data_IF_788056340758
#
_entry.id   IF_788056340758
#
_cell.length_a   1.000
_cell.length_b   1.000
_cell.length_c   1.000
_cell.angle_alpha   90.00
_cell.angle_beta   90.00
_cell.angle_gamma   90.00
#
_symmetry.space_group_name_H-M   'P 1'
#
loop_
_entity.id
_entity.type
_entity.pdbx_description
1 polymer ?
#
# COMPACT_ATOMS: atom_id res chain seq x y z
N UNK A 1 -68.75 50.53 -29.56
CA UNK A 1 -67.82 51.20 -28.68
C UNK A 1 -67.57 50.21 -27.68
N UNK A 2 -66.38 49.11 -27.44
CA UNK A 2 -65.57 49.19 -26.31
C UNK A 2 -66.43 47.77 -25.51
N UNK A 3 -65.83 46.73 -24.74
CA UNK A 3 -64.81 46.62 -24.02
C UNK A 3 -64.92 44.77 -24.18
N UNK A 4 -63.35 44.43 -24.85
CA UNK A 4 -62.48 43.40 -24.14
C UNK A 4 -62.71 42.50 -23.27
N UNK A 5 -62.46 41.01 -23.96
CA UNK A 5 -61.77 39.96 -22.62
C UNK A 5 -61.29 39.30 -23.03
N UNK A 6 -60.10 39.51 -22.57
CA UNK A 6 -58.91 37.77 -22.95
C UNK A 6 -58.92 37.01 -22.71
N UNK A 7 -58.69 36.26 -23.96
CA UNK A 7 -58.41 34.67 -23.72
C UNK A 7 -56.95 34.20 -24.17
N UNK A 8 -56.26 34.15 -23.41
CA UNK A 8 -55.00 33.23 -22.87
C UNK A 8 -54.84 32.16 -24.05
N UNK A 9 -53.39 32.34 -25.10
CA UNK A 9 -53.45 31.34 -26.14
C UNK A 9 -52.48 30.55 -25.30
N UNK A 10 -53.21 29.52 -24.78
CA UNK A 10 -52.72 28.11 -24.08
C UNK A 10 -51.15 27.42 -24.57
N UNK A 11 -50.11 28.57 -24.18
CA UNK A 11 -48.32 28.05 -24.60
C UNK A 11 -48.47 26.76 -23.92
N UNK A 12 -48.92 25.35 -24.91
CA UNK A 12 -48.29 24.15 -24.79
C UNK A 12 -47.38 24.13 -24.60
N UNK A 13 -46.24 24.04 -23.33
CA UNK A 13 -45.22 23.58 -22.63
C UNK A 13 -44.78 22.61 -22.91
N UNK A 14 -43.83 21.97 -24.33
CA UNK A 14 -43.46 20.67 -24.03
C UNK A 14 -42.16 20.69 -23.16
N UNK A 15 -42.70 20.33 -21.71
CA UNK A 15 -41.67 19.52 -20.87
C UNK A 15 -40.91 18.65 -21.50
N UNK A 16 -40.07 19.03 -21.82
CA UNK A 16 -38.90 17.96 -22.66
C UNK A 16 -38.24 17.23 -21.37
N UNK A 17 -38.88 16.21 -20.41
CA UNK A 17 -37.72 15.28 -19.45
C UNK A 17 -36.43 14.88 -20.34
N UNK A 18 -35.58 15.93 -19.70
CA UNK A 18 -34.13 15.51 -20.55
C UNK A 18 -34.02 14.25 -19.49
N UNK A 19 -33.81 12.96 -19.56
CA UNK A 19 -33.36 12.32 -18.84
C UNK A 19 -32.09 12.28 -18.99
N UNK A 20 -31.14 12.80 -17.87
CA UNK A 20 -29.70 12.96 -17.55
C UNK A 20 -29.47 11.27 -16.91
N UNK A 21 -29.14 11.00 -18.80
CA UNK A 21 -28.51 9.35 -18.23
C UNK A 21 -27.01 9.61 -17.21
N UNK A 22 -27.17 8.96 -16.29
CA UNK A 22 -25.92 9.14 -15.62
C UNK A 22 -24.77 8.52 -16.27
N UNK A 23 -23.94 9.27 -16.54
CA UNK A 23 -22.52 9.01 -17.35
C UNK A 23 -21.84 8.29 -16.23
N UNK A 24 -21.17 6.90 -16.63
CA UNK A 24 -20.02 6.02 -15.90
C UNK A 24 -19.03 5.92 -17.01
N UNK A 25 -17.95 6.02 -16.20
CA UNK A 25 -16.17 5.90 -17.25
C UNK A 25 -15.96 4.47 -16.47
N UNK A 26 -15.03 4.08 -16.90
CA UNK A 26 -14.27 2.86 -16.26
C UNK A 26 -12.78 3.22 -16.89
N UNK A 27 -11.99 2.67 -15.82
CA UNK A 27 -10.70 2.21 -16.14
C UNK A 27 -10.12 1.22 -14.94
N UNK A 28 -8.74 0.47 -15.54
CA UNK A 28 -8.31 -0.40 -14.64
C UNK A 28 -7.20 0.65 -13.78
N UNK A 29 -7.34 0.22 -12.46
CA UNK A 29 -6.55 1.09 -11.48
C UNK A 29 -4.97 0.72 -11.33
N UNK A 30 -4.76 -1.04 -11.26
CA UNK A 30 -3.99 -1.58 -11.45
C UNK A 30 -2.86 -0.96 -13.15
N UNK A 31 -3.74 -1.17 -13.77
CA UNK A 31 -2.81 -0.64 -15.37
C UNK A 31 -2.46 0.60 -15.37
N UNK A 32 -3.35 1.52 -14.44
CA UNK A 32 -2.72 3.30 -14.34
C UNK A 32 -1.59 3.35 -13.42
N UNK A 33 -1.98 2.68 -11.83
CA UNK A 33 -0.66 2.76 -11.24
C UNK A 33 0.68 1.95 -11.66
N UNK A 34 0.41 1.08 -12.48
CA UNK A 34 1.50 0.20 -13.41
C UNK A 34 2.10 1.16 -14.14
N UNK A 35 1.22 2.30 -14.99
CA UNK A 35 2.29 3.07 -15.91
C UNK A 35 2.97 4.23 -15.10
N UNK A 36 2.43 4.77 -13.87
CA UNK A 36 2.98 5.87 -13.18
C UNK A 36 4.73 5.58 -13.15
N UNK A 37 5.45 6.92 -12.91
CA UNK A 37 7.24 6.41 -12.57
C UNK A 37 7.01 5.88 -11.47
N UNK A 38 6.31 7.13 -10.55
CA UNK A 38 6.86 6.77 -9.17
C UNK A 38 6.39 5.40 -8.77
N UNK A 39 5.73 4.19 -9.22
CA UNK A 39 5.58 2.95 -8.88
C UNK A 39 6.83 2.63 -8.60
N UNK A 40 7.92 2.54 -9.84
CA UNK A 40 8.97 1.78 -9.80
C UNK A 40 9.87 2.33 -8.86
N UNK A 41 9.93 3.26 -8.55
CA UNK A 41 10.90 3.74 -6.97
C UNK A 41 9.91 2.91 -6.11
N UNK A 42 8.79 3.50 -5.67
CA UNK A 42 8.00 2.45 -4.43
C UNK A 42 8.45 1.06 -5.14
N UNK A 43 8.05 0.53 -5.57
CA UNK A 43 9.07 -1.27 -5.66
C UNK A 43 10.23 -1.26 -5.36
N UNK A 44 11.44 -0.65 -6.06
CA UNK A 44 12.62 -0.25 -5.52
C UNK A 44 12.73 -0.07 -3.95
N UNK A 45 12.22 0.85 -3.46
CA UNK A 45 12.26 1.30 -1.92
C UNK A 45 11.87 0.16 -1.25
N UNK A 46 10.91 -1.03 -1.65
CA UNK A 46 10.08 -1.72 -0.74
C UNK A 46 10.83 -3.01 -1.16
N UNK A 47 11.60 -3.36 -2.29
CA UNK A 47 12.74 -4.54 -2.27
C UNK A 47 13.81 -4.28 -1.28
N UNK A 48 14.38 -3.09 -1.37
CA UNK A 48 15.55 -2.97 -0.78
C UNK A 48 15.34 -3.28 0.58
N UNK A 49 13.89 -2.92 1.47
CA UNK A 49 13.78 -3.05 2.48
C UNK A 49 13.11 -4.24 3.19
N UNK A 50 12.74 -5.10 2.18
CA UNK A 50 12.87 -6.67 2.23
C UNK A 50 14.01 -7.48 2.18
N UNK A 51 15.05 -6.71 1.34
CA UNK A 51 16.50 -7.44 1.51
C UNK A 51 16.62 -7.47 2.69
N UNK A 52 16.13 -5.96 3.47
CA UNK A 52 17.33 -5.37 4.89
C UNK A 52 16.54 -6.58 6.06
N UNK A 53 15.12 -6.76 5.68
CA UNK A 53 14.95 -7.65 6.79
C UNK A 53 15.29 -9.32 6.62
N UNK A 54 15.88 -9.56 5.13
CA UNK A 54 16.32 -11.02 5.12
C UNK A 54 17.78 -10.89 5.68
N UNK A 55 18.37 -9.78 5.35
CA UNK A 55 19.78 -10.13 5.89
C UNK A 55 20.04 -10.23 7.51
N UNK A 56 18.62 -9.50 8.01
CA UNK A 56 18.74 -9.28 9.32
C UNK A 56 18.35 -10.85 9.82
N UNK A 57 17.33 -11.57 9.30
CA UNK A 57 17.32 -12.63 9.66
C UNK A 57 18.36 -13.85 9.76
N UNK A 58 19.06 -13.77 8.01
CA UNK A 58 20.36 -14.46 8.06
C UNK A 58 21.94 -13.55 9.15
N UNK A 59 21.92 -12.74 9.25
CA UNK A 59 22.71 -12.45 10.84
C UNK A 59 22.65 -13.33 11.99
N UNK A 60 21.33 -13.22 12.16
CA UNK A 60 20.28 -14.01 13.51
C UNK A 60 20.76 -14.84 13.34
N UNK A 61 20.60 -15.74 12.46
CA UNK A 61 20.64 -17.14 12.20
C UNK A 61 21.89 -17.69 12.07
N UNK A 62 23.20 -16.72 11.16
CA UNK A 62 24.44 -17.26 11.50
C UNK A 62 25.13 -17.76 12.76
N UNK A 63 24.43 -15.92 13.55
CA UNK A 63 25.10 -15.99 15.21
C UNK A 63 24.49 -17.34 16.00
N UNK A 64 23.36 -18.38 15.45
CA UNK A 64 22.63 -19.55 16.47
C UNK A 64 23.55 -20.02 15.95
N UNK A 65 23.75 -20.66 14.26
CA UNK A 65 24.29 -21.60 14.05
C UNK A 65 25.80 -21.44 14.53
N UNK A 66 26.50 -20.37 14.50
CA UNK A 66 27.74 -20.35 15.11
C UNK A 66 27.79 -21.42 16.81
N UNK A 67 27.12 -20.09 17.78
CA UNK A 67 27.03 -20.56 19.08
C UNK A 67 26.35 -22.44 19.18
N UNK A 68 25.54 -22.83 18.29
CA UNK A 68 25.19 -23.63 18.36
C UNK A 68 26.17 -25.08 18.15
N UNK A 69 27.05 -24.64 17.32
CA UNK A 69 28.27 -25.28 16.59
C UNK A 69 29.42 -25.57 17.56
N UNK A 70 29.52 -24.37 18.33
CA UNK A 70 30.40 -24.20 20.33
C UNK A 70 29.72 -24.97 20.67
N UNK A 71 28.60 -24.97 20.92
CA UNK A 71 27.95 -25.83 21.95
C UNK A 71 28.39 -27.00 21.91
N UNK A 72 27.93 -27.83 20.90
CA UNK A 72 27.96 -29.12 20.34
C UNK A 72 29.63 -29.68 20.43
N UNK A 73 30.35 -28.48 20.43
CA UNK A 73 31.86 -29.05 20.15
C UNK A 73 32.65 -29.43 21.69
N UNK A 74 31.86 -28.05 22.78
CA UNK A 74 32.88 -28.12 23.90
C UNK A 74 31.92 -28.26 25.28
N UNK A 75 30.57 -28.63 24.75
CA UNK A 75 29.29 -29.06 25.69
C UNK A 75 29.55 -29.90 26.91
N UNK A 76 30.54 -31.13 26.65
CA UNK A 76 30.83 -31.90 27.50
C UNK A 76 31.71 -31.63 28.63
N UNK A 77 33.01 -30.62 28.26
CA UNK A 77 33.60 -30.05 29.04
C UNK A 77 33.31 -28.95 29.20
N UNK A 78 32.04 -28.70 29.18
CA UNK A 78 31.75 -27.58 30.44
C UNK A 78 30.69 -27.89 31.35
N UNK A 79 30.68 -26.80 32.97
CA UNK A 79 30.04 -27.05 33.82
C UNK A 79 28.33 -27.15 33.80
N UNK A 80 27.72 -27.79 34.46
CA UNK A 80 26.50 -27.66 34.23
C UNK A 80 25.65 -26.32 33.89
N UNK A 81 26.10 -25.71 35.02
CA UNK A 81 25.45 -24.56 35.20
C UNK A 81 25.95 -23.72 33.92
N UNK A 82 27.31 -23.34 33.42
CA UNK A 82 27.51 -22.77 32.25
C UNK A 82 27.05 -23.65 30.66
N UNK A 83 26.62 -24.86 31.02
CA UNK A 83 25.70 -25.44 29.99
C UNK A 83 24.34 -25.17 29.49
N UNK A 84 23.46 -25.52 31.13
CA UNK A 84 21.86 -24.62 31.26
C UNK A 84 21.74 -23.66 30.52
N UNK A 85 22.87 -22.86 30.91
CA UNK A 85 22.98 -21.12 30.56
C UNK A 85 23.25 -20.84 28.59
N UNK A 86 24.15 -21.56 28.30
CA UNK A 86 24.44 -22.14 27.04
C UNK A 86 22.74 -22.40 26.26
N UNK A 87 22.15 -23.25 26.95
CA UNK A 87 21.19 -23.77 26.70
C UNK A 87 19.63 -23.89 25.95
N UNK A 88 19.86 -22.28 27.11
CA UNK A 88 18.63 -21.33 27.61
C UNK A 88 18.65 -20.31 26.42
N UNK A 89 20.14 -19.61 26.57
CA UNK A 89 20.50 -18.84 25.35
C UNK A 89 20.26 -19.06 23.96
N UNK A 90 20.51 -20.24 23.18
CA UNK A 90 20.31 -21.14 22.10
C UNK A 90 18.79 -21.28 22.13
N UNK A 91 17.86 -21.43 22.78
CA UNK A 91 16.35 -21.30 22.82
C UNK A 91 16.07 -19.80 22.70
N UNK A 92 16.32 -19.01 23.45
CA UNK A 92 16.11 -17.58 23.27
C UNK A 92 16.08 -16.71 21.94
N UNK A 93 17.29 -17.25 22.03
CA UNK A 93 18.04 -17.05 20.27
C UNK A 93 16.84 -17.45 18.85
N UNK A 94 16.97 -18.80 18.80
CA UNK A 94 15.30 -19.25 18.32
C UNK A 94 14.57 -18.91 18.30
N UNK A 95 13.71 -18.41 19.92
CA UNK A 95 12.49 -17.46 19.65
C UNK A 95 12.59 -16.05 18.89
N UNK A 96 13.89 -15.63 19.18
CA UNK A 96 14.02 -14.36 18.68
C UNK A 96 14.00 -14.53 17.54
N UNK A 97 14.22 -15.39 16.61
CA UNK A 97 14.47 -15.40 14.80
C UNK A 97 12.87 -15.48 14.54
N UNK A 98 12.22 -16.43 14.92
CA UNK A 98 10.95 -16.63 14.95
C UNK A 98 10.04 -15.44 14.92
N UNK A 99 10.07 -14.73 16.18
CA UNK A 99 9.33 -13.17 16.51
C UNK A 99 9.53 -12.41 14.96
N UNK A 100 11.02 -12.39 14.79
CA UNK A 100 11.47 -11.18 14.10
C UNK A 100 10.99 -11.70 12.33
N UNK A 101 11.04 -12.89 12.24
CA UNK A 101 9.98 -13.44 11.26
C UNK A 101 9.50 -12.82 11.06
N UNK A 102 8.27 -12.90 12.15
CA UNK A 102 6.59 -12.63 12.15
C UNK A 102 6.26 -11.38 12.03
N UNK A 103 6.94 -10.48 12.63
CA UNK A 103 7.27 -8.88 12.84
C UNK A 103 7.49 -8.40 11.43
N UNK A 104 8.94 -9.02 10.80
CA UNK A 104 8.92 -8.52 9.50
C UNK A 104 8.48 -8.90 8.31
N UNK A 105 7.53 -9.75 8.29
CA UNK A 105 6.22 -9.76 7.54
C UNK A 105 5.16 -8.53 7.92
N UNK A 106 4.68 -8.23 9.01
CA UNK A 106 3.62 -7.58 8.78
C UNK A 106 4.60 -6.33 8.60
N UNK A 107 6.09 -5.72 9.26
CA UNK A 107 6.25 -4.74 8.78
C UNK A 107 6.76 -4.36 7.45
N UNK A 108 6.95 -5.40 6.94
CA UNK A 108 6.90 -4.98 5.30
C UNK A 108 5.41 -4.81 4.32
N UNK A 109 4.46 -5.50 4.80
CA UNK A 109 3.33 -5.02 4.59
C UNK A 109 2.72 -3.49 4.35
N UNK A 110 2.73 -2.76 6.30
CA UNK A 110 3.15 -1.82 6.68
C UNK A 110 3.80 -0.44 5.92
N UNK A 111 5.03 -0.99 5.63
CA UNK A 111 5.63 0.05 4.35
C UNK A 111 5.53 -0.06 3.29
N UNK A 112 4.84 -1.54 2.49
CA UNK A 112 4.69 -1.42 1.13
C UNK A 112 3.09 -0.56 0.97
N UNK A 113 2.32 -0.68 1.98
CA UNK A 113 1.12 0.65 2.25
C UNK A 113 1.48 1.71 2.48
N UNK A 114 2.41 2.42 3.14
CA UNK A 114 2.91 3.69 3.27
C UNK A 114 3.63 4.16 1.72
N UNK A 115 4.44 3.37 1.68
CA UNK A 115 5.44 3.66 -0.14
C UNK A 115 4.11 3.83 -1.19
N UNK A 116 2.98 2.97 -1.08
CA UNK A 116 2.19 3.15 -2.34
C UNK A 116 0.66 3.87 -2.46
N UNK A 117 0.31 4.84 -0.58
CA UNK A 117 -0.29 5.23 -0.71
C UNK A 117 -0.15 6.74 -1.50
N UNK A 118 0.74 7.64 -1.31
CA UNK A 118 0.90 8.47 -2.57
C UNK A 118 0.65 8.64 -3.19
N UNK A 119 0.87 7.46 -4.10
CA UNK A 119 0.75 6.78 -5.38
C UNK A 119 -0.85 7.03 -6.11
N UNK A 120 -1.26 6.45 -5.13
CA UNK A 120 -2.93 5.70 -5.05
C UNK A 120 -3.62 7.10 -4.89
N UNK A 121 -3.40 7.99 -3.79
CA UNK A 121 -3.47 9.13 -3.69
C UNK A 121 -3.49 10.48 -5.43
N UNK A 122 -2.48 10.52 -5.86
CA UNK A 122 -2.14 10.65 -6.92
C UNK A 122 -2.73 10.30 -8.68
N UNK A 123 -3.20 9.30 -8.02
CA UNK A 123 -4.30 8.38 -9.04
C UNK A 123 -5.67 8.66 -9.26
N UNK A 124 -6.29 8.95 -7.67
CA UNK A 124 -7.67 9.30 -7.59
C UNK A 124 -7.56 11.15 -7.88
N UNK A 125 -6.65 11.57 -7.75
CA UNK A 125 -6.78 12.98 -7.82
C UNK A 125 -7.28 13.06 -9.12
N UNK A 126 -6.25 12.31 -10.10
CA UNK A 126 -6.11 12.49 -11.77
C UNK A 126 -7.49 11.73 -12.07
N UNK A 127 -7.83 10.57 -11.75
CA UNK A 127 -9.22 10.20 -11.71
C UNK A 127 -10.93 11.02 -11.84
N UNK A 128 -10.57 11.76 -10.36
CA UNK A 128 -11.30 12.54 -10.33
C UNK A 128 -11.41 14.13 -11.12
N UNK A 129 -10.44 14.68 -11.38
CA UNK A 129 -10.25 15.42 -12.60
C UNK A 129 -10.42 15.12 -14.08
N UNK A 130 -9.94 14.06 -14.63
CA UNK A 130 -10.97 13.66 -15.61
C UNK A 130 -12.26 13.56 -15.20
N UNK A 131 -12.49 12.87 -14.65
CA UNK A 131 -14.36 12.47 -14.31
C UNK A 131 -14.72 13.70 -14.30
N UNK A 132 -14.58 14.99 -13.53
CA UNK A 132 -15.12 16.16 -13.22
C UNK A 132 -15.29 17.35 -14.92
N UNK A 133 -14.40 16.88 -15.55
CA UNK A 133 -13.82 17.74 -16.96
C UNK A 133 -14.42 16.73 -18.16
N UNK A 134 -15.13 15.62 -17.78
CA UNK A 134 -15.21 15.28 -18.65
C UNK A 134 -17.35 14.62 -18.25
N UNK A 135 -17.58 15.08 -17.21
CA UNK A 135 -18.85 15.10 -16.64
C UNK A 135 -19.76 13.30 -15.84
N UNK A 136 -18.60 12.42 -15.65
CA UNK A 136 -18.84 11.51 -15.33
C UNK A 136 -19.09 12.07 -14.27
N UNK A 137 -20.21 10.97 -13.20
CA UNK A 137 -20.59 10.23 -11.90
C UNK A 137 -19.60 9.89 -11.23
N UNK A 138 -19.75 8.37 -12.00
CA UNK A 138 -19.16 7.50 -11.40
C UNK A 138 -17.86 6.86 -12.27
N UNK A 139 -16.27 6.31 -11.93
CA UNK A 139 -15.84 5.89 -12.61
C UNK A 139 -15.69 4.19 -11.89
N UNK A 140 -15.66 3.65 -12.44
CA UNK A 140 -15.71 2.16 -11.90
C UNK A 140 -14.49 1.20 -12.07
N UNK A 141 -13.82 0.66 -11.07
CA UNK A 141 -12.33 0.24 -11.48
C UNK A 141 -12.54 -1.36 -11.73
N UNK A 142 -12.03 -1.33 -13.11
CA UNK A 142 -12.21 -3.29 -13.83
C UNK A 142 -11.04 -3.80 -13.49
N UNK A 143 -10.22 -3.41 -12.63
CA UNK A 143 -9.17 -4.41 -11.76
C UNK A 143 -9.95 -5.28 -11.19
N UNK A 144 -10.38 -4.88 -10.13
CA UNK A 144 -11.46 -5.46 -8.91
C UNK A 144 -12.42 -6.88 -9.63
N UNK A 145 -12.88 -7.53 -10.75
CA UNK A 145 -13.36 -8.15 -11.47
C UNK A 145 -15.08 -8.28 -11.16
N UNK A 146 -15.43 -6.73 -10.55
CA UNK A 146 -16.56 -6.31 -10.24
C UNK A 146 -17.02 -5.86 -11.35
N UNK A 147 -16.66 -5.81 -12.56
CA UNK A 147 -17.08 -5.10 -13.94
C UNK A 147 -17.14 -6.43 -14.48
N UNK A 148 -18.24 -6.83 -14.90
CA UNK A 148 -18.43 -7.90 -15.81
C UNK A 148 -18.23 -7.40 -17.17
N UNK A 149 -19.06 -6.21 -17.78
CA UNK A 149 -18.77 -6.08 -18.89
C UNK A 149 -18.91 -4.30 -18.61
N UNK A 150 -17.98 -3.35 -19.48
CA UNK A 150 -18.04 -2.10 -20.52
C UNK A 150 -17.78 -2.23 -21.52
N UNK A 151 -17.79 -1.08 -21.99
CA UNK A 151 -18.16 -0.32 -23.19
C UNK A 151 -16.19 0.03 -23.77
N UNK A 152 -15.54 -0.45 -24.37
CA UNK A 152 -14.26 0.57 -24.77
C UNK A 152 -14.46 2.20 -25.03
N UNK A 153 -15.72 2.41 -25.50
CA UNK A 153 -15.53 4.02 -25.51
C UNK A 153 -15.64 4.70 -23.99
N UNK A 154 -15.79 4.41 -23.23
CA UNK A 154 -16.02 4.73 -21.64
C UNK A 154 -14.92 4.66 -20.58
N UNK A 155 -13.66 4.31 -21.37
CA UNK A 155 -12.39 3.86 -21.07
C UNK A 155 -11.76 4.84 -20.48
N UNK A 156 -11.06 5.96 -19.47
CA UNK A 156 -10.40 7.32 -19.35
C UNK A 156 -9.11 6.57 -18.89
N UNK A 157 -9.00 5.41 -19.05
CA UNK A 157 -7.10 4.65 -18.53
C UNK A 157 -6.36 6.06 -19.24
N UNK A 158 -6.07 6.17 -20.05
CA UNK A 158 -5.27 7.31 -21.41
C UNK A 158 -5.78 8.52 -21.41
N UNK A 159 -6.74 9.19 -20.87
CA UNK A 159 -7.08 10.35 -20.18
C UNK A 159 -6.43 10.99 -18.81
N UNK A 160 -6.88 9.85 -18.06
CA UNK A 160 -5.83 9.47 -16.56
C UNK A 160 -4.65 9.86 -16.67
N UNK A 161 -3.96 8.81 -17.37
CA UNK A 161 -2.83 9.01 -17.57
C UNK A 161 -2.43 10.36 -18.14
N UNK A 162 -2.42 10.75 -19.03
CA UNK A 162 -1.53 12.62 -19.47
C UNK A 162 -2.31 13.33 -18.70
N UNK A 163 -3.45 12.95 -17.60
CA UNK A 163 -3.86 14.26 -16.90
C UNK A 163 -2.19 13.97 -15.74
N UNK A 164 -2.04 12.36 -15.17
CA UNK A 164 -1.14 12.52 -14.45
C UNK A 164 0.01 13.06 -14.74
N UNK A 165 0.30 12.98 -16.17
CA UNK A 165 1.83 13.92 -16.32
C UNK A 165 2.05 14.94 -16.35
N UNK A 166 0.31 15.78 -15.84
CA UNK A 166 1.17 17.12 -15.48
C UNK A 166 0.75 17.47 -14.31
N UNK A 167 0.82 16.47 -13.91
CA UNK A 167 0.59 16.45 -11.87
C UNK A 167 1.88 16.55 -11.45
N UNK A 168 2.34 16.94 -10.11
CA UNK A 168 3.37 17.04 -9.49
C UNK A 168 3.69 15.17 -9.19
N UNK A 169 4.43 15.26 -9.29
CA UNK A 169 5.38 14.12 -8.57
C UNK A 169 4.77 13.23 -7.23
N UNK A 170 4.21 12.01 -7.01
CA UNK A 170 4.10 11.83 -5.99
C UNK A 170 5.15 11.55 -4.95
N UNK A 171 5.31 12.09 -3.41
CA UNK A 171 6.44 11.99 -2.99
C UNK A 171 6.90 10.73 -2.33
N UNK A 172 7.22 9.55 -2.33
CA UNK A 172 7.57 8.04 -1.94
C UNK A 172 8.02 8.65 -0.62
N UNK A 173 7.45 8.07 0.60
CA UNK A 173 8.75 8.00 1.70
C UNK A 173 9.66 7.21 1.56
N UNK A 174 11.05 7.46 2.39
CA UNK A 174 12.16 6.58 2.17
C UNK A 174 13.02 6.94 0.99
N UNK A 175 12.48 7.37 -0.17
CA UNK A 175 13.00 7.50 -1.41
C UNK A 175 14.52 8.27 -1.28
N UNK A 176 14.34 9.62 -0.45
CA UNK A 176 15.47 10.28 -0.17
C UNK A 176 15.96 9.72 0.96
N UNK A 177 17.05 8.81 1.00
CA UNK A 177 17.89 8.58 1.89
C UNK A 177 18.37 9.27 3.34
N UNK A 178 17.39 8.46 4.12
CA UNK A 178 17.75 9.00 5.86
C UNK A 178 16.83 9.21 6.75
N UNK A 179 16.12 8.05 6.70
CA UNK A 179 15.24 7.46 7.69
C UNK A 179 15.73 5.87 8.13
N UNK A 180 16.52 6.14 9.50
CA UNK A 180 16.48 4.64 9.77
C UNK A 180 15.42 3.90 10.04
N UNK A 181 15.48 2.79 9.72
CA UNK A 181 14.49 1.72 9.79
C UNK A 181 14.08 2.10 11.87
N UNK A 182 13.10 2.55 12.26
CA UNK A 182 12.88 2.91 13.46
C UNK A 182 12.67 1.16 14.11
N UNK A 183 13.48 0.66 14.50
CA UNK A 183 13.38 -0.65 15.39
C UNK A 183 12.60 -0.23 16.41
N UNK A 184 11.72 -0.85 16.16
CA UNK A 184 10.56 -1.78 17.11
C UNK A 184 11.27 -2.87 17.23
N UNK A 185 12.21 -2.71 18.28
CA UNK A 185 12.30 -4.08 18.86
C UNK A 185 11.42 -4.51 19.40
N UNK A 186 11.42 -5.80 19.67
CA UNK A 186 10.49 -6.21 20.51
C UNK A 186 10.85 -6.45 22.22
N UNK A 187 10.24 -5.98 22.84
CA UNK A 187 10.10 -5.09 24.17
C UNK A 187 11.36 -5.92 25.06
N UNK A 188 12.27 -4.91 25.58
CA UNK A 188 12.69 -5.30 26.51
C UNK A 188 11.82 -6.16 27.87
N UNK A 189 12.41 -7.62 28.13
CA UNK A 189 11.33 -8.39 28.93
C UNK A 189 11.72 -6.94 30.50
N UNK A 190 10.41 -6.87 31.07
CA UNK A 190 11.59 -6.25 32.10
C UNK A 190 12.01 -7.07 33.21
N UNK A 191 12.84 -7.08 33.64
CA UNK A 191 13.81 -7.72 34.39
C UNK A 191 13.28 -8.12 35.64
N UNK A 192 12.65 -9.18 36.53
CA UNK A 192 11.25 -9.48 37.71
C UNK A 192 12.77 -8.86 38.61
N UNK A 193 11.62 -7.51 39.48
CA UNK A 193 12.71 -7.17 40.87
C UNK A 193 12.73 -8.19 41.49
N UNK A 194 13.73 -8.87 42.31
CA UNK A 194 13.32 -9.47 43.15
C UNK A 194 13.49 -8.65 44.55
N UNK A 195 11.91 -8.99 45.17
CA UNK A 195 11.93 -8.47 46.84
C UNK A 195 12.44 -9.68 47.60
#
# INVERSE_FOLDING_TARGET
MKKMNKWIMVLATVVVSQSFAQKVAHLSLDSLVSMMPETKVAKQVAQDYLKSLENEVTMMSDEFQKKYTDYMAAGDKMSDLVRKTKEEELTQMQRRIEDFRGQAQQDYQMKYAELTAPILDKAKAGIAAVAKESGYKYVLDTSMGNVLYSEPSDDILMAVKKKLDAMPAAKIPGASGSEPVKNNAPGKTPTPKSK
#
